data_IF_427783107622
#
_entry.id   IF_427783107622
#
_cell.length_a   1.000
_cell.length_b   1.000
_cell.length_c   1.000
_cell.angle_alpha   90.00
_cell.angle_beta   90.00
_cell.angle_gamma   90.00
#
_symmetry.space_group_name_H-M   'P 1'
#
loop_
_entity.id
_entity.type
_entity.pdbx_description
1 polymer ?
#
# COMPACT_ATOMS: atom_id res chain seq x y z
N UNK A 1 2.28 -28.63 -25.95
CA UNK A 1 1.94 -27.43 -25.23
C UNK A 1 3.28 -27.08 -25.77
N UNK A 2 3.14 -25.91 -26.20
CA UNK A 2 4.66 -25.26 -26.62
C UNK A 2 5.08 -24.41 -25.26
N UNK A 3 6.28 -24.41 -24.48
CA UNK A 3 6.62 -23.36 -22.89
C UNK A 3 6.43 -22.18 -23.92
N UNK A 4 5.28 -21.44 -22.95
CA UNK A 4 4.93 -20.15 -23.40
C UNK A 4 6.26 -19.15 -23.21
N UNK A 5 5.93 -18.16 -24.37
CA UNK A 5 7.44 -17.14 -24.23
C UNK A 5 7.30 -16.75 -23.29
N UNK A 6 7.77 -17.13 -22.03
CA UNK A 6 8.29 -16.33 -20.92
C UNK A 6 8.87 -15.52 -20.72
N UNK A 7 8.95 -13.93 -21.47
CA UNK A 7 9.90 -12.89 -21.68
C UNK A 7 10.58 -12.83 -20.91
N UNK A 8 11.79 -13.02 -21.33
CA UNK A 8 13.39 -13.39 -20.88
C UNK A 8 13.52 -11.95 -20.08
N UNK A 9 13.60 -11.68 -19.10
CA UNK A 9 13.61 -10.88 -18.10
C UNK A 9 15.56 -10.90 -18.24
N UNK A 10 15.81 -9.87 -18.67
CA UNK A 10 17.53 -9.90 -18.98
C UNK A 10 17.77 -8.25 -17.73
N UNK A 11 18.59 -8.69 -16.35
CA UNK A 11 19.08 -7.80 -16.20
C UNK A 11 20.32 -6.72 -16.72
N UNK A 12 20.69 -5.56 -16.26
CA UNK A 12 22.01 -5.23 -17.29
C UNK A 12 22.88 -5.45 -15.89
N UNK A 13 23.86 -5.35 -16.38
CA UNK A 13 25.17 -5.76 -15.93
C UNK A 13 25.96 -6.82 -16.08
N UNK A 14 27.16 -6.78 -15.20
CA UNK A 14 27.62 -8.68 -15.40
C UNK A 14 27.14 -9.21 -14.12
N UNK A 15 26.71 -10.55 -14.59
CA UNK A 15 26.49 -11.83 -13.60
C UNK A 15 27.01 -11.37 -12.16
N UNK A 16 28.04 -11.07 -12.50
CA UNK A 16 29.60 -11.41 -11.34
C UNK A 16 28.84 -10.61 -10.44
N UNK A 17 28.09 -9.38 -10.39
CA UNK A 17 27.80 -8.57 -9.64
C UNK A 17 26.67 -8.74 -8.81
N UNK A 18 26.57 -8.41 -7.21
CA UNK A 18 25.50 -8.50 -6.63
C UNK A 18 24.27 -8.60 -7.01
N UNK A 19 23.24 -9.28 -6.76
CA UNK A 19 21.36 -8.86 -7.62
C UNK A 19 21.06 -7.40 -7.29
N UNK A 20 21.41 -6.71 -6.04
CA UNK A 20 20.80 -5.48 -6.01
C UNK A 20 21.31 -4.77 -6.47
N UNK A 21 23.07 -4.82 -7.18
CA UNK A 21 23.16 -3.77 -7.80
C UNK A 21 22.74 -3.59 -9.20
N UNK A 22 22.66 -4.88 -9.52
CA UNK A 22 21.96 -5.30 -10.94
C UNK A 22 20.66 -4.89 -11.15
N UNK A 23 19.73 -5.21 -10.32
CA UNK A 23 18.41 -4.60 -9.96
C UNK A 23 18.40 -3.15 -9.87
N UNK A 24 19.63 -1.83 -8.59
CA UNK A 24 19.28 -0.80 -8.86
C UNK A 24 19.67 0.14 -10.60
N UNK A 25 20.61 -0.98 -10.94
CA UNK A 25 21.09 -0.33 -11.91
C UNK A 25 19.95 -0.39 -12.96
N UNK A 26 18.80 -1.75 -13.09
CA UNK A 26 17.58 -1.73 -14.15
C UNK A 26 16.88 -1.02 -13.74
N UNK A 27 16.48 -0.46 -12.61
CA UNK A 27 15.80 0.51 -12.16
C UNK A 27 16.03 2.11 -12.28
N UNK A 28 17.46 2.17 -12.28
CA UNK A 28 17.78 3.57 -12.82
C UNK A 28 17.95 4.21 -14.23
N UNK A 29 17.87 2.89 -14.95
CA UNK A 29 17.64 2.81 -16.56
C UNK A 29 15.92 2.99 -16.82
N UNK A 30 14.96 2.47 -16.04
CA UNK A 30 13.53 2.47 -16.51
C UNK A 30 13.05 3.77 -16.35
N UNK A 31 13.69 5.07 -16.53
CA UNK A 31 12.81 6.10 -16.66
C UNK A 31 12.05 6.48 -15.28
N UNK A 32 12.14 7.87 -15.34
CA UNK A 32 11.50 8.44 -13.46
C UNK A 32 10.19 8.70 -14.06
N UNK A 33 9.49 8.05 -14.97
CA UNK A 33 8.04 7.93 -14.87
C UNK A 33 7.34 7.66 -13.86
N UNK A 34 7.98 6.82 -12.25
CA UNK A 34 6.96 6.87 -11.33
C UNK A 34 7.48 7.65 -10.40
N UNK A 35 8.48 8.46 -10.43
CA UNK A 35 9.18 9.92 -9.31
C UNK A 35 8.09 10.92 -10.10
N UNK A 36 8.15 11.18 -11.61
CA UNK A 36 7.00 12.04 -12.14
C UNK A 36 5.81 12.24 -12.06
N UNK A 37 5.01 11.05 -12.22
CA UNK A 37 3.62 10.68 -11.34
C UNK A 37 3.65 10.90 -10.38
N UNK A 38 4.56 11.17 -9.11
CA UNK A 38 4.08 10.83 -7.75
C UNK A 38 4.36 12.56 -7.50
N UNK A 39 5.02 13.09 -8.81
CA UNK A 39 5.33 14.73 -8.07
C UNK A 39 4.26 15.45 -8.82
N UNK A 40 3.46 14.72 -9.93
CA UNK A 40 2.68 15.25 -10.55
C UNK A 40 1.25 15.16 -9.60
N UNK A 41 1.04 14.37 -8.44
CA UNK A 41 -0.01 13.80 -7.92
C UNK A 41 0.26 14.87 -6.76
N UNK A 42 1.56 15.25 -6.06
CA UNK A 42 1.37 16.03 -5.12
C UNK A 42 1.12 17.53 -5.65
N UNK A 43 1.98 17.71 -6.58
CA UNK A 43 1.18 19.03 -7.05
C UNK A 43 -0.37 19.60 -7.31
N UNK A 44 -0.44 18.63 -8.24
CA UNK A 44 -2.16 18.47 -8.27
C UNK A 44 -2.36 18.61 -6.94
N UNK A 45 -2.24 17.99 -6.13
CA UNK A 45 -2.93 17.98 -4.87
C UNK A 45 -2.86 19.79 -3.89
N UNK A 46 -1.53 19.96 -3.96
CA UNK A 46 -0.96 21.35 -3.15
C UNK A 46 -2.09 22.65 -4.01
N UNK A 47 -2.31 22.25 -5.66
CA UNK A 47 -2.93 23.65 -6.29
C UNK A 47 -4.15 23.29 -6.03
N UNK A 48 -4.82 22.19 -5.52
CA UNK A 48 -6.15 22.17 -5.32
C UNK A 48 -6.61 22.90 -4.14
N UNK A 49 -5.78 23.04 -3.16
CA UNK A 49 -5.44 23.37 -1.52
C UNK A 49 -5.03 24.59 -1.09
N UNK A 50 -5.16 25.37 -1.80
CA UNK A 50 -4.71 27.06 -1.38
C UNK A 50 -4.72 27.44 0.16
N UNK A 51 -5.15 26.83 0.67
CA UNK A 51 -5.82 26.77 2.26
C UNK A 51 -4.80 25.58 3.29
N UNK A 52 -3.98 25.35 2.64
CA UNK A 52 -3.58 24.56 3.66
C UNK A 52 -2.87 25.16 4.34
N UNK A 53 -2.27 24.33 6.06
CA UNK A 53 -1.78 25.18 6.88
C UNK A 53 -0.45 25.18 6.79
N UNK A 54 0.20 25.57 7.60
CA UNK A 54 1.91 25.98 7.78
C UNK A 54 2.50 25.05 7.32
N UNK A 55 2.04 24.02 8.74
CA UNK A 55 2.97 23.20 8.32
C UNK A 55 2.57 21.84 7.42
N UNK A 56 1.47 21.79 6.94
CA UNK A 56 1.40 20.65 5.99
C UNK A 56 1.89 21.74 4.49
N UNK A 57 1.72 22.81 3.95
CA UNK A 57 2.42 23.43 2.66
C UNK A 57 3.47 23.08 2.78
N UNK A 58 4.24 23.14 3.94
CA UNK A 58 6.10 23.17 4.46
C UNK A 58 6.27 21.76 3.69
N UNK A 59 5.55 20.63 4.51
CA UNK A 59 5.44 19.45 3.98
C UNK A 59 5.45 18.95 2.69
N UNK A 60 4.33 19.97 1.98
CA UNK A 60 4.12 19.35 0.79
C UNK A 60 5.13 19.63 0.30
N UNK A 61 5.44 21.23 -0.03
CA UNK A 61 6.80 21.90 -0.73
C UNK A 61 8.25 20.67 -0.48
N UNK A 62 8.33 20.33 0.90
CA UNK A 62 9.56 19.40 0.57
C UNK A 62 9.36 18.34 0.33
N UNK A 63 7.89 17.59 -0.08
CA UNK A 63 8.11 16.25 -0.79
C UNK A 63 8.05 16.78 -1.88
N UNK A 64 7.42 17.44 -2.79
CA UNK A 64 7.72 18.13 -4.19
C UNK A 64 9.09 18.20 -4.55
N UNK A 65 10.08 19.03 -3.58
CA UNK A 65 11.08 19.37 -3.76
C UNK A 65 12.39 18.01 -3.68
N UNK A 66 11.86 17.36 -2.70
CA UNK A 66 12.70 16.17 -2.61
C UNK A 66 12.48 14.89 -3.83
N UNK A 67 11.43 14.83 -4.16
CA UNK A 67 10.97 14.42 -5.48
C UNK A 67 11.55 14.94 -6.95
N UNK A 68 11.25 15.76 -6.98
CA UNK A 68 12.09 16.77 -8.10
C UNK A 68 14.00 16.49 -8.22
N UNK A 69 14.19 16.84 -6.92
CA UNK A 69 15.83 16.43 -6.64
C UNK A 69 15.91 15.41 -7.16
N UNK A 70 15.33 14.00 -6.45
CA UNK A 70 15.54 12.35 -7.12
C UNK A 70 15.98 12.38 -8.60
N UNK A 71 14.49 13.21 -9.27
CA UNK A 71 14.46 13.20 -10.42
C UNK A 71 15.86 14.19 -11.33
N UNK A 72 15.57 15.01 -10.98
CA UNK A 72 17.14 15.64 -11.50
C UNK A 72 18.22 14.61 -11.61
N UNK A 73 18.89 14.30 -10.11
CA UNK A 73 19.88 13.60 -9.91
C UNK A 73 19.81 12.14 -10.42
N UNK A 74 18.79 11.66 -10.82
CA UNK A 74 18.65 10.62 -11.66
C UNK A 74 18.86 10.93 -13.20
N UNK A 75 19.02 11.79 -13.62
CA UNK A 75 18.84 12.29 -15.31
C UNK A 75 20.49 12.79 -15.09
N UNK A 76 20.69 13.73 -14.30
CA UNK A 76 22.26 14.17 -14.43
C UNK A 76 23.37 13.70 -14.01
N UNK A 77 23.15 12.47 -12.83
CA UNK A 77 24.36 11.95 -12.15
C UNK A 77 23.63 10.08 -12.06
N UNK A 78 23.85 9.64 -13.23
CA UNK A 78 22.66 8.27 -13.51
C UNK A 78 23.25 6.82 -12.44
N UNK A 79 25.09 6.87 -12.15
CA UNK A 79 25.69 6.50 -11.82
C UNK A 79 25.93 6.12 -9.76
N UNK A 80 25.94 7.89 -9.85
CA UNK A 80 25.48 7.79 -8.25
C UNK A 80 24.81 8.17 -7.50
N UNK A 81 23.17 8.53 -8.51
CA UNK A 81 21.95 7.88 -8.22
C UNK A 81 21.85 6.89 -7.66
N UNK A 82 22.11 5.50 -8.31
CA UNK A 82 21.95 3.77 -8.51
C UNK A 82 23.03 3.56 -7.27
N UNK A 83 23.81 3.88 -6.79
CA UNK A 83 24.25 4.25 -5.25
C UNK A 83 23.39 4.30 -4.11
N UNK A 84 23.12 5.44 -4.30
CA UNK A 84 22.78 6.34 -3.00
C UNK A 84 21.12 6.11 -3.33
N UNK A 85 20.19 5.56 -4.22
CA UNK A 85 18.58 5.45 -4.50
C UNK A 85 18.33 4.81 -2.98
N UNK A 86 18.54 3.34 -2.40
CA UNK A 86 18.32 3.02 -1.40
C UNK A 86 17.78 4.13 -0.14
N UNK A 87 19.03 4.78 0.03
CA UNK A 87 18.57 5.64 1.10
C UNK A 87 17.58 6.72 1.04
N UNK A 88 18.06 8.00 -0.05
CA UNK A 88 17.09 8.96 -0.87
C UNK A 88 15.40 8.28 -1.09
N UNK A 89 15.19 6.88 -1.16
CA UNK A 89 13.52 6.21 -1.24
C UNK A 89 13.29 5.98 -0.47
N UNK A 90 14.27 5.40 0.39
CA UNK A 90 13.58 5.47 2.24
C UNK A 90 12.62 6.97 2.89
N UNK A 91 13.93 7.56 2.68
CA UNK A 91 13.95 9.01 3.30
C UNK A 91 12.71 9.15 2.89
N UNK A 92 12.62 9.55 1.70
CA UNK A 92 10.76 9.86 0.42
C UNK A 92 10.29 8.89 1.24
N UNK A 93 10.03 7.52 0.91
CA UNK A 93 9.34 6.96 1.33
C UNK A 93 8.65 7.11 3.13
N UNK A 94 9.52 7.22 3.81
CA UNK A 94 9.28 7.77 5.02
C UNK A 94 8.34 8.74 5.93
N UNK A 95 9.10 10.17 4.66
CA UNK A 95 8.15 11.50 4.84
C UNK A 95 7.78 11.92 3.68
N UNK A 96 6.78 10.85 3.23
CA UNK A 96 6.14 10.92 1.97
C UNK A 96 4.76 11.08 2.42
N UNK A 97 4.50 10.62 3.81
CA UNK A 97 3.15 11.39 4.54
C UNK A 97 2.89 12.48 5.41
N UNK A 98 4.60 12.98 5.74
CA UNK A 98 4.66 13.85 6.63
C UNK A 98 4.75 13.12 8.18
N UNK A 99 5.24 11.93 8.41
CA UNK A 99 4.98 11.01 9.65
C UNK A 99 3.56 11.28 10.54
N UNK A 100 2.61 10.89 9.21
CA UNK A 100 1.18 11.14 9.80
C UNK A 100 0.35 12.46 9.77
N UNK A 101 1.05 13.58 9.57
CA UNK A 101 0.51 14.72 9.35
C UNK A 101 -0.46 14.85 8.14
N UNK A 102 0.17 14.05 6.93
CA UNK A 102 -0.56 14.24 5.87
C UNK A 102 -2.25 12.89 6.16
N UNK A 103 -2.26 12.22 7.23
CA UNK A 103 -3.53 11.74 7.64
C UNK A 103 -4.16 12.59 8.04
N UNK A 104 -3.63 13.48 9.25
CA UNK A 104 -4.88 14.30 9.83
C UNK A 104 -5.27 15.28 9.10
N UNK A 105 -4.81 15.86 8.06
CA UNK A 105 -5.06 17.02 7.06
C UNK A 105 -6.42 15.86 5.72
N UNK A 106 -5.97 14.86 6.11
CA UNK A 106 -6.93 14.23 4.85
C UNK A 106 -8.75 14.08 6.28
N UNK A 107 -8.13 13.66 7.32
CA UNK A 107 -9.29 13.28 7.78
C UNK A 107 -9.87 14.90 8.48
N UNK A 108 -9.15 15.65 8.65
CA UNK A 108 -9.69 17.16 8.84
C UNK A 108 -10.38 18.00 7.39
N UNK A 109 -9.85 17.56 6.05
CA UNK A 109 -10.71 17.86 5.02
C UNK A 109 -11.79 17.00 5.10
N UNK A 110 -12.12 15.73 5.32
CA UNK A 110 -13.47 14.91 5.41
C UNK A 110 -14.10 15.22 6.41
N UNK A 111 -13.83 16.09 7.56
CA UNK A 111 -14.78 16.75 9.00
C UNK A 111 -15.00 17.85 8.04
N UNK A 112 -14.52 18.87 7.56
CA UNK A 112 -14.63 20.23 7.54
C UNK A 112 -15.56 20.20 6.02
N UNK A 113 -15.48 19.14 4.97
CA UNK A 113 -16.11 19.76 3.90
C UNK A 113 -16.98 19.01 4.19
N UNK A 114 -18.23 19.17 4.10
CA UNK A 114 -19.63 18.61 3.73
C UNK A 114 -19.60 17.65 2.29
N UNK A 115 -18.74 16.75 2.22
CA UNK A 115 -18.40 16.13 0.99
C UNK A 115 -19.77 16.41 0.03
N UNK A 116 -19.61 16.82 -1.00
CA UNK A 116 -21.08 16.83 -2.08
C UNK A 116 -21.70 15.45 -2.25
N UNK A 117 -22.69 14.71 -2.10
CA UNK A 117 -23.31 13.44 -2.05
C UNK A 117 -23.43 13.45 -0.33
N UNK A 118 -23.20 13.76 0.63
CA UNK A 118 -23.87 12.96 1.75
C UNK A 118 -25.50 13.48 1.71
N UNK A 119 -26.24 12.39 2.19
CA UNK A 119 -27.47 12.26 2.23
C UNK A 119 -27.69 13.22 3.36
N UNK A 120 -28.39 14.21 2.69
CA UNK A 120 -29.26 15.27 3.68
C UNK A 120 -29.82 14.18 4.91
N UNK A 121 -29.76 14.29 5.98
CA UNK A 121 -30.64 14.12 7.47
C UNK A 121 -32.08 14.55 7.00
N UNK A 122 -32.27 15.32 5.79
CA UNK A 122 -33.67 15.78 5.70
C UNK A 122 -34.40 15.10 4.46
N UNK A 123 -33.46 14.57 4.02
CA UNK A 123 -34.13 13.48 2.75
C UNK A 123 -34.74 12.42 3.38
N UNK A 124 -35.83 12.18 4.27
CA UNK A 124 -36.58 11.45 4.95
C UNK A 124 -37.09 10.29 4.06
N UNK A 125 -36.85 9.96 2.78
CA UNK A 125 -37.53 9.57 1.62
C UNK A 125 -37.01 8.82 1.09
N UNK A 126 -36.27 7.60 1.59
CA UNK A 126 -35.56 6.33 1.00
C UNK A 126 -36.94 5.53 0.87
N UNK A 127 -37.69 5.37 0.04
CA UNK A 127 -38.41 4.35 -0.65
C UNK A 127 -37.87 3.11 -0.63
N UNK A 128 -36.49 2.16 0.09
CA UNK A 128 -36.75 1.14 0.19
C UNK A 128 -36.18 0.28 -1.13
N UNK A 129 -35.04 1.10 -2.02
CA UNK A 129 -34.73 0.55 -3.24
C UNK A 129 -33.16 0.00 -2.91
N UNK A 130 -32.64 -1.22 -3.31
CA UNK A 130 -31.98 -1.93 -2.90
C UNK A 130 -30.49 -1.30 -3.66
N UNK A 131 -30.85 -0.37 -4.92
CA UNK A 131 -30.15 -0.25 -5.43
C UNK A 131 -29.57 1.14 -4.78
N UNK A 132 -30.19 2.23 -4.02
CA UNK A 132 -29.61 3.52 -3.58
C UNK A 132 -28.95 3.00 -2.15
N UNK A 133 -29.23 1.88 -1.62
CA UNK A 133 -28.49 1.13 -0.42
C UNK A 133 -27.13 0.53 -0.90
N UNK A 134 -26.70 -0.09 -2.02
CA UNK A 134 -25.39 -0.31 -2.31
C UNK A 134 -24.63 1.19 -2.92
N UNK A 135 -25.38 1.97 -3.22
CA UNK A 135 -24.76 3.32 -3.75
C UNK A 135 -23.87 4.17 -2.42
N UNK A 136 -24.58 3.97 -1.51
CA UNK A 136 -24.46 4.84 -0.09
C UNK A 136 -23.76 4.05 0.52
N UNK A 137 -23.15 2.47 0.20
CA UNK A 137 -21.74 1.90 0.49
C UNK A 137 -20.91 1.70 -0.33
N UNK A 138 -21.27 2.03 -1.60
CA UNK A 138 -20.34 2.37 -2.36
C UNK A 138 -19.45 3.51 -2.22
N UNK A 139 -19.86 4.50 -2.34
CA UNK A 139 -19.37 5.99 -1.72
C UNK A 139 -18.86 5.98 -0.54
N UNK A 140 -19.71 5.89 0.88
CA UNK A 140 -18.24 5.05 1.92
C UNK A 140 -17.36 4.54 2.22
N UNK A 141 -17.20 3.51 1.13
CA UNK A 141 -16.40 2.45 0.66
C UNK A 141 -14.87 3.14 0.27
N UNK A 142 -15.45 3.82 -0.66
CA UNK A 142 -14.74 4.97 -1.50
C UNK A 142 -14.21 6.15 -0.53
N UNK A 143 -14.96 6.52 0.94
CA UNK A 143 -13.84 7.51 1.78
C UNK A 143 -13.10 6.84 2.56
N UNK A 144 -13.70 5.89 3.04
CA UNK A 144 -13.05 5.14 4.10
C UNK A 144 -12.05 4.92 3.25
N UNK A 145 -11.35 4.25 2.54
CA UNK A 145 -10.22 4.22 1.36
C UNK A 145 -9.29 5.16 0.93
N UNK A 146 -9.98 6.12 0.90
CA UNK A 146 -9.59 7.65 0.53
C UNK A 146 -8.74 8.19 2.27
N UNK A 147 -9.48 8.12 3.02
CA UNK A 147 -9.38 8.34 4.76
C UNK A 147 -8.00 7.90 4.66
N UNK A 148 -8.25 6.31 4.87
CA UNK A 148 -7.26 5.48 5.34
C UNK A 148 -5.88 5.50 4.38
N UNK A 149 -5.43 6.44 3.58
CA UNK A 149 -4.76 6.96 2.75
C UNK A 149 -3.40 5.66 2.10
N UNK A 150 -4.67 4.40 2.07
CA UNK A 150 -4.08 3.13 1.77
C UNK A 150 -3.47 3.36 0.16
N UNK A 151 -4.21 4.14 -0.44
CA UNK A 151 -3.96 4.35 -2.31
C UNK A 151 -2.49 5.18 -2.42
N UNK A 152 -2.21 6.39 -1.34
CA UNK A 152 -1.46 6.76 -1.15
C UNK A 152 0.36 5.71 -1.16
N UNK A 153 -0.17 4.98 -0.15
CA UNK A 153 0.92 4.16 0.69
C UNK A 153 1.15 3.39 -0.55
N UNK A 154 0.46 2.44 -1.44
CA UNK A 154 0.43 1.82 -2.45
C UNK A 154 1.33 2.53 -3.82
N UNK A 155 0.80 3.60 -3.75
CA UNK A 155 1.85 4.80 -5.16
C UNK A 155 3.16 4.93 -4.49
N UNK A 156 3.56 5.15 -3.45
CA UNK A 156 4.58 5.39 -2.72
C UNK A 156 5.57 4.31 -2.96
N UNK A 157 4.77 2.74 -2.76
CA UNK A 157 5.52 1.27 -2.96
C UNK A 157 5.42 1.04 -4.54
N UNK A 158 4.72 1.70 -5.31
CA UNK A 158 5.32 0.72 -6.81
C UNK A 158 6.01 2.03 -7.01
N UNK A 159 6.18 3.64 -6.61
CA UNK A 159 6.89 4.11 -7.72
C UNK A 159 8.06 4.51 -6.87
N UNK A 160 8.25 4.27 -5.65
CA UNK A 160 9.68 4.53 -4.63
C UNK A 160 10.18 2.89 -4.67
N UNK A 161 10.66 1.97 -5.02
CA UNK A 161 10.92 0.83 -5.19
C UNK A 161 12.22 0.65 -4.48
N UNK A 162 12.24 -0.20 -3.63
CA UNK A 162 13.73 -0.79 -2.84
C UNK A 162 13.80 -1.96 -2.49
N UNK A 163 14.70 -2.73 -1.84
CA UNK A 163 14.97 -3.95 -1.08
C UNK A 163 13.73 -4.32 -0.30
N UNK A 164 13.32 -5.66 -0.42
CA UNK A 164 12.40 -6.18 0.24
C UNK A 164 12.28 -5.62 2.09
N UNK A 165 13.38 -5.84 2.84
CA UNK A 165 13.47 -5.24 4.08
C UNK A 165 13.23 -3.93 3.88
N UNK A 166 13.82 -3.05 3.02
CA UNK A 166 13.56 -1.65 3.71
C UNK A 166 12.29 -1.35 3.18
N UNK A 167 11.72 -1.24 1.88
CA UNK A 167 10.29 -1.30 1.78
C UNK A 167 9.14 -2.12 3.46
N UNK A 168 9.44 -2.93 3.81
CA UNK A 168 9.08 -3.27 4.85
C UNK A 168 8.95 -2.60 6.03
N UNK A 169 10.31 -2.03 6.53
CA UNK A 169 10.61 -1.01 7.28
C UNK A 169 10.00 -0.03 6.97
N UNK A 170 9.75 0.63 5.86
CA UNK A 170 9.27 2.20 5.09
C UNK A 170 7.76 2.26 5.27
N UNK A 171 7.09 0.72 4.92
CA UNK A 171 5.89 0.78 4.95
C UNK A 171 5.04 0.35 6.60
N UNK A 172 5.88 0.12 7.06
CA UNK A 172 5.31 -0.16 8.74
C UNK A 172 5.53 0.72 9.32
N UNK A 173 6.71 1.22 9.33
CA UNK A 173 6.53 3.21 9.81
C UNK A 173 5.73 4.12 9.36
N UNK A 174 5.29 3.63 7.90
CA UNK A 174 4.30 5.18 7.94
C UNK A 174 3.24 4.19 8.09
N UNK A 175 2.48 3.22 8.07
CA UNK A 175 1.08 2.23 8.74
C UNK A 175 1.29 3.25 10.05
N UNK A 176 2.29 2.52 10.96
CA UNK A 176 2.11 2.91 12.57
C UNK A 176 2.45 4.57 12.61
N UNK A 177 2.55 4.98 12.00
CA UNK A 177 2.94 6.30 12.05
C UNK A 177 1.08 6.95 11.63
N UNK A 178 0.05 6.13 10.99
CA UNK A 178 -1.36 6.43 10.96
C UNK A 178 -2.03 6.11 12.09
N UNK A 179 -1.94 4.82 12.53
CA UNK A 179 -2.52 4.28 13.57
C UNK A 179 -3.14 5.07 14.68
N UNK A 180 -2.44 5.77 15.47
CA UNK A 180 -3.27 6.71 15.88
C UNK A 180 -4.10 7.99 16.01
N UNK A 181 -4.05 7.70 14.77
CA UNK A 181 -5.11 9.14 14.07
C UNK A 181 -6.40 8.31 13.78
N UNK A 182 -6.41 7.24 13.51
CA UNK A 182 -7.25 6.37 12.78
C UNK A 182 -8.89 6.28 13.84
N UNK A 183 -8.58 6.10 15.09
CA UNK A 183 -9.41 5.88 15.97
C UNK A 183 -10.36 7.38 16.30
N UNK A 184 -9.75 8.28 16.13
CA UNK A 184 -9.73 9.97 16.13
C UNK A 184 -10.83 10.48 15.12
N UNK A 185 -10.65 10.00 14.23
CA UNK A 185 -10.94 10.26 12.66
C UNK A 185 -12.28 9.85 12.65
N UNK A 186 -12.09 8.69 13.21
CA UNK A 186 -13.89 7.43 13.22
C UNK A 186 -14.30 8.22 14.13
N UNK A 187 -13.94 8.82 15.01
CA UNK A 187 -14.74 9.49 16.12
C UNK A 187 -15.43 10.70 16.05
N UNK A 188 -14.99 11.17 14.84
CA UNK A 188 -15.60 12.57 14.24
C UNK A 188 -17.36 12.45 14.04
N UNK A 189 -17.82 14.18 13.76
CA UNK A 189 -18.93 14.55 13.66
C UNK A 189 -19.48 13.53 12.66
N UNK A 190 -19.03 12.84 11.48
CA UNK A 190 -19.53 11.94 10.42
C UNK A 190 -20.09 10.78 11.09
N UNK A 191 -19.37 10.57 11.84
CA UNK A 191 -20.05 8.98 12.43
C UNK A 191 -21.31 9.13 13.51
N UNK A 192 -21.64 10.15 13.52
CA UNK A 192 -23.05 10.87 14.53
C UNK A 192 -23.85 10.17 13.70
N UNK A 193 -23.91 10.23 12.14
CA UNK A 193 -24.85 10.22 10.90
C UNK A 193 -25.60 8.60 10.93
N UNK A 194 -26.83 8.16 11.07
CA UNK A 194 -27.20 7.10 11.08
C UNK A 194 -27.23 6.36 9.73
N UNK A 195 -27.08 7.49 8.98
CA UNK A 195 -27.14 6.77 7.38
C UNK A 195 -25.70 6.11 7.30
N UNK A 196 -24.43 7.07 7.74
CA UNK A 196 -23.19 6.49 7.84
C UNK A 196 -22.64 5.28 8.77
N UNK A 197 -23.60 5.48 9.51
CA UNK A 197 -23.14 4.03 10.94
C UNK A 197 -23.75 2.50 9.94
N UNK A 198 -24.87 2.78 9.40
CA UNK A 198 -25.62 1.65 8.53
C UNK A 198 -24.99 1.15 7.42
N UNK A 199 -24.31 2.26 6.49
CA UNK A 199 -23.17 2.07 5.69
C UNK A 199 -22.01 1.31 6.25
N UNK A 200 -21.60 1.68 6.76
CA UNK A 200 -20.46 1.42 7.43
C UNK A 200 -20.37 -0.14 8.35
N UNK A 201 -21.14 -0.07 8.84
CA UNK A 201 -21.45 -1.61 9.20
C UNK A 201 -22.18 -2.75 7.76
N UNK A 202 -22.85 -1.98 6.90
CA UNK A 202 -22.25 -2.88 5.54
C UNK A 202 -21.30 -3.30 5.40
N UNK A 203 -20.06 -2.28 5.14
CA UNK A 203 -18.39 -2.54 4.84
C UNK A 203 -18.09 -3.57 5.46
N UNK A 204 -18.10 -3.67 6.94
CA UNK A 204 -17.63 -4.19 8.09
C UNK A 204 -18.09 -5.63 7.66
N UNK A 205 -19.54 -5.90 7.69
CA UNK A 205 -20.34 -7.21 7.01
C UNK A 205 -19.58 -7.73 5.61
N UNK A 206 -19.44 -7.04 4.64
CA UNK A 206 -18.99 -7.40 3.66
C UNK A 206 -17.66 -7.77 3.70
N UNK A 207 -16.54 -6.92 4.55
CA UNK A 207 -15.27 -7.25 4.91
C UNK A 207 -15.35 -8.70 5.91
N UNK A 208 -16.22 -9.00 6.39
CA UNK A 208 -15.94 -10.53 7.33
C UNK A 208 -16.23 -11.47 6.26
N UNK A 209 -16.63 -11.70 5.47
CA UNK A 209 -16.38 -12.24 4.40
C UNK A 209 -15.19 -12.46 3.88
N UNK A 210 -14.29 -11.33 4.12
CA UNK A 210 -12.66 -11.97 3.51
C UNK A 210 -12.19 -13.12 4.63
N UNK A 211 -12.31 -12.25 5.74
CA UNK A 211 -11.72 -13.65 7.03
C UNK A 211 -12.30 -15.01 6.62
N UNK A 212 -13.70 -15.41 6.36
CA UNK A 212 -14.37 -16.71 6.16
C UNK A 212 -13.28 -17.93 5.99
N UNK A 213 -12.15 -17.80 4.56
CA UNK A 213 -11.88 -19.05 4.43
C UNK A 213 -10.77 -19.18 5.41
N UNK A 214 -10.08 -18.74 6.07
CA UNK A 214 -9.22 -19.09 7.28
C UNK A 214 -9.47 -17.68 8.63
N UNK A 215 -10.63 -18.53 8.91
CA UNK A 215 -11.17 -18.07 10.18
C UNK A 215 -10.47 -18.08 11.52
N UNK A 216 -9.90 -17.12 12.10
CA UNK A 216 -8.98 -17.64 13.32
C UNK A 216 -10.27 -16.73 14.11
N UNK A 217 -10.42 -17.73 15.67
CA UNK A 217 -11.56 -17.51 15.88
C UNK A 217 -11.61 -15.98 16.95
N UNK A 218 -10.91 -15.39 16.71
CA UNK A 218 -10.89 -13.78 17.19
C UNK A 218 -12.15 -12.77 17.13
N UNK A 219 -11.89 -12.53 15.52
CA UNK A 219 -13.31 -11.40 15.34
C UNK A 219 -14.44 -11.75 16.21
N UNK A 220 -15.19 -12.43 15.76
CA UNK A 220 -16.64 -13.43 16.41
C UNK A 220 -16.92 -12.95 17.85
N UNK A 221 -15.39 -12.81 18.67
CA UNK A 221 -15.84 -12.84 20.10
C UNK A 221 -16.17 -10.97 20.27
N UNK A 222 -16.18 -10.37 19.60
CA UNK A 222 -16.24 -9.25 20.09
C UNK A 222 -18.04 -8.75 19.07
N UNK A 223 -18.42 -7.53 19.97
CA UNK A 223 -19.21 -6.89 18.91
C UNK A 223 -19.10 -5.15 18.86
N UNK A 224 -18.63 -4.91 17.58
CA UNK A 224 -17.67 -3.98 17.93
C UNK A 224 -19.11 -2.83 17.92
N UNK A 225 -18.52 -1.42 18.48
CA UNK A 225 -19.51 -0.25 18.36
C UNK A 225 -19.39 0.35 16.86
N UNK A 226 -19.95 1.53 16.34
CA UNK A 226 -19.62 2.01 15.02
C UNK A 226 -18.50 2.67 14.78
N UNK A 227 -17.85 3.11 15.96
CA UNK A 227 -16.86 3.84 15.88
C UNK A 227 -15.65 2.85 15.67
N UNK A 228 -15.71 1.60 16.43
CA UNK A 228 -14.98 0.40 15.88
C UNK A 228 -14.86 -0.13 14.43
N UNK A 229 -15.85 -0.31 14.54
CA UNK A 229 -16.26 -0.85 12.61
C UNK A 229 -15.56 -0.24 11.71
N UNK A 230 -15.65 1.39 12.00
CA UNK A 230 -15.04 2.31 11.47
C UNK A 230 -13.26 2.42 11.41
N UNK A 231 -13.52 2.13 12.43
CA UNK A 231 -11.52 1.94 12.63
C UNK A 231 -10.81 0.95 12.11
N UNK A 232 -11.28 -0.64 12.38
CA UNK A 232 -10.88 -1.85 12.10
C UNK A 232 -11.30 -1.56 10.30
N UNK A 233 -11.93 -1.04 10.28
CA UNK A 233 -12.15 -1.33 8.11
C UNK A 233 -10.88 -0.33 7.59
N UNK A 234 -10.56 0.98 8.23
CA UNK A 234 -9.46 1.75 8.29
C UNK A 234 -8.04 1.53 8.17
N UNK A 235 -7.48 1.04 9.63
CA UNK A 235 -6.83 0.37 9.78
C UNK A 235 -6.73 -1.50 9.14
N UNK A 236 -7.29 -2.36 8.31
CA UNK A 236 -7.60 -2.84 7.25
C UNK A 236 -6.94 -2.28 5.98
N UNK A 237 -7.59 -1.50 5.71
CA UNK A 237 -7.32 -0.91 4.50
C UNK A 237 -5.29 -0.31 4.60
N UNK A 238 -5.12 0.24 5.30
CA UNK A 238 -3.94 0.56 5.96
C UNK A 238 -2.65 -0.37 5.84
N UNK A 239 -3.11 -1.55 6.86
CA UNK A 239 -2.16 -2.81 6.80
C UNK A 239 -2.58 -3.81 5.81
N UNK A 240 -3.74 -4.04 5.14
CA UNK A 240 -3.94 -5.06 4.10
C UNK A 240 -3.47 -4.39 2.65
N UNK A 241 -3.75 -2.93 2.04
CA UNK A 241 -3.52 -2.75 0.83
C UNK A 241 -2.57 -1.75 1.37
N UNK A 242 -2.53 -1.07 2.35
CA UNK A 242 -0.94 -0.05 2.38
C UNK A 242 0.33 -0.82 2.64
N UNK A 243 0.21 -1.84 3.20
CA UNK A 243 1.60 -2.75 3.87
C UNK A 243 1.89 -4.08 3.05
N UNK A 244 0.66 -4.74 3.40
CA UNK A 244 1.10 -6.24 3.04
C UNK A 244 0.76 -6.55 1.41
N UNK A 245 -0.16 -5.94 0.69
CA UNK A 245 -0.36 -6.24 -0.90
C UNK A 245 1.02 -5.85 -1.21
N UNK A 246 1.20 -4.06 -0.96
CA UNK A 246 3.08 -3.88 -1.87
C UNK A 246 3.95 -4.68 -1.74
N UNK A 247 4.34 -5.14 -0.46
CA UNK A 247 5.35 -5.87 0.23
C UNK A 247 5.12 -7.13 -0.73
N UNK A 248 3.89 -7.99 -0.63
CA UNK A 248 3.42 -9.27 -1.44
C UNK A 248 3.71 -8.93 -3.28
N UNK A 249 3.42 -7.82 -3.28
CA UNK A 249 3.91 -7.56 -5.06
C UNK A 249 5.50 -7.22 -5.15
N UNK A 250 6.15 -6.49 -4.70
CA UNK A 250 7.44 -6.19 -4.36
C UNK A 250 8.66 -7.41 -4.32
N UNK A 251 7.86 -8.42 -3.15
CA UNK A 251 8.58 -9.74 -2.50
C UNK A 251 8.39 -10.63 -4.26
N UNK A 252 6.99 -10.77 -4.94
CA UNK A 252 7.20 -11.69 -5.86
C UNK A 252 7.62 -11.12 -7.12
N UNK A 253 8.33 -10.00 -7.27
CA UNK A 253 8.43 -9.25 -8.58
C UNK A 253 9.96 -9.19 -8.45
N UNK A 254 10.81 -9.16 -7.05
CA UNK A 254 12.11 -9.26 -6.74
C UNK A 254 12.41 -11.14 -6.58
N UNK A 255 11.65 -12.02 -6.43
CA UNK A 255 11.94 -13.34 -6.62
C UNK A 255 12.30 -13.46 -8.03
N UNK A 256 10.74 -13.50 -8.88
CA UNK A 256 11.04 -13.60 -10.11
C UNK A 256 11.91 -12.75 -11.18
N UNK A 257 12.56 -11.63 -10.62
CA UNK A 257 13.97 -10.75 -11.34
C UNK A 257 15.15 -11.95 -10.45
N UNK A 258 15.46 -11.97 -9.31
CA UNK A 258 16.37 -12.83 -8.73
C UNK A 258 16.64 -14.23 -9.27
N UNK A 259 15.62 -14.84 -9.18
CA UNK A 259 15.59 -16.26 -9.92
C UNK A 259 16.39 -16.00 -11.56
N UNK A 260 15.86 -15.12 -12.06
CA UNK A 260 16.54 -14.92 -13.74
C UNK A 260 18.29 -14.41 -13.26
N UNK A 261 18.45 -13.81 -12.66
CA UNK A 261 20.05 -13.58 -12.19
C UNK A 261 20.30 -14.47 -11.64
N UNK A 262 19.96 -15.64 -11.02
CA UNK A 262 20.74 -17.54 -10.78
C UNK A 262 20.51 -17.83 -11.86
N UNK A 263 19.73 -17.70 -12.99
CA UNK A 263 20.04 -18.37 -14.43
C UNK A 263 21.19 -17.45 -15.32
N UNK A 264 21.31 -16.62 -14.89
CA UNK A 264 22.25 -15.86 -15.63
C UNK A 264 23.46 -16.20 -14.97
N UNK A 265 23.81 -16.19 -13.52
CA UNK A 265 24.72 -16.31 -13.18
C UNK A 265 25.53 -17.75 -13.58
N UNK A 266 24.31 -18.84 -13.54
CA UNK A 266 24.25 -20.77 -14.03
C UNK A 266 25.03 -20.58 -15.09
N UNK A 267 24.68 -19.59 -16.06
CA UNK A 267 24.94 -19.70 -17.32
C UNK A 267 26.17 -18.94 -17.72
N UNK A 268 27.16 -18.19 -17.03
CA UNK A 268 28.15 -17.90 -16.87
C UNK A 268 29.37 -18.30 -15.76
N UNK A 269 28.92 -19.72 -15.71
CA UNK A 269 29.78 -20.72 -15.16
C UNK A 269 30.00 -20.05 -13.15
N UNK A 270 29.12 -19.49 -13.08
CA UNK A 270 28.90 -18.38 -11.52
C UNK A 270 28.59 -19.86 -10.23
N UNK A 271 29.15 -19.37 -9.19
CA UNK A 271 28.50 -20.41 -8.08
C UNK A 271 27.12 -18.87 -8.11
N UNK A 272 26.04 -19.81 -7.10
CA UNK A 272 24.80 -19.17 -6.92
C UNK A 272 25.01 -18.02 -5.84
N UNK A 273 24.23 -17.24 -5.54
CA UNK A 273 24.36 -16.08 -4.65
C UNK A 273 23.67 -16.71 -3.51
N UNK A 274 23.95 -16.36 -2.74
CA UNK A 274 23.55 -17.13 -0.85
C UNK A 274 23.41 -15.85 0.16
N UNK A 275 22.71 -16.65 0.71
CA UNK A 275 22.37 -15.32 2.17
C UNK A 275 20.91 -15.58 2.60
N UNK A 276 20.67 -15.03 3.73
CA UNK A 276 19.11 -14.59 3.90
C UNK A 276 18.52 -14.00 2.76
N UNK A 277 18.53 -13.05 2.14
CA UNK A 277 17.52 -12.46 1.03
C UNK A 277 17.75 -13.43 0.02
N UNK A 278 19.00 -14.00 -0.31
CA UNK A 278 18.49 -15.04 -1.81
C UNK A 278 17.81 -15.93 -1.29
N UNK A 279 18.02 -16.79 0.17
CA UNK A 279 17.16 -17.74 0.67
C UNK A 279 15.30 -17.24 0.58
N UNK A 280 15.53 -15.80 0.96
CA UNK A 280 13.67 -15.72 0.87
C UNK A 280 13.27 -15.63 -0.62
N UNK A 281 14.28 -14.72 -1.50
CA UNK A 281 13.72 -15.23 -3.00
C UNK A 281 13.13 -15.97 -3.76
N UNK A 282 14.39 -16.91 -3.32
CA UNK A 282 14.39 -18.83 -3.62
C UNK A 282 12.71 -19.30 -3.27
N UNK A 283 12.40 -18.69 -1.96
CA UNK A 283 11.13 -19.79 -0.99
C UNK A 283 9.88 -18.69 -1.88
N UNK A 284 10.01 -17.70 -2.17
CA UNK A 284 8.94 -17.00 -2.33
C UNK A 284 8.74 -17.07 -4.24
N UNK A 285 9.52 -17.78 -4.66
CA UNK A 285 9.82 -17.87 -6.59
C UNK A 285 9.00 -19.48 -6.18
N UNK A 286 9.48 -20.58 -5.39
CA UNK A 286 9.08 -21.54 -4.96
C UNK A 286 8.00 -21.68 -4.87
N UNK A 287 7.34 -20.57 -3.97
CA UNK A 287 5.76 -20.66 -3.98
C UNK A 287 5.10 -20.25 -4.65
N UNK A 288 5.39 -19.42 -5.83
CA UNK A 288 4.82 -18.75 -6.66
C UNK A 288 4.61 -19.53 -7.96
N UNK A 289 5.76 -20.34 -8.63
CA UNK A 289 6.22 -20.76 -9.76
C UNK A 289 6.52 -22.37 -9.95
N UNK A 290 6.12 -23.01 -8.66
CA UNK A 290 6.15 -24.34 -9.10
C UNK A 290 4.97 -25.35 -9.68
N UNK A 291 4.93 -25.58 -10.43
CA UNK A 291 3.96 -25.66 -11.60
C UNK A 291 4.13 -27.42 -11.98
N UNK A 292 5.27 -27.49 -11.49
CA UNK A 292 6.12 -29.27 -11.81
C UNK A 292 5.14 -30.39 -11.04
N UNK A 293 4.63 -29.65 -9.32
CA UNK A 293 4.47 -30.76 -8.36
C UNK A 293 2.88 -30.27 -8.22
N UNK A 294 1.81 -29.81 -8.21
CA UNK A 294 0.89 -30.08 -7.74
C UNK A 294 0.00 -29.05 -7.08
N UNK A 295 1.10 -28.12 -6.46
CA UNK A 295 0.07 -26.81 -5.96
C UNK A 295 0.79 -25.73 -5.95
N UNK A 296 0.29 -25.13 -7.04
CA UNK A 296 1.15 -23.58 -7.47
C UNK A 296 -0.17 -23.00 -6.50
N UNK A 297 0.92 -22.01 -5.26
CA UNK A 297 -0.34 -21.01 -4.58
C UNK A 297 -0.28 -19.57 -5.41
N UNK A 298 -1.25 -19.56 -6.04
CA UNK A 298 -1.10 -18.24 -7.25
C UNK A 298 -0.77 -16.89 -6.19
N UNK A 299 -0.27 -15.66 -6.60
CA UNK A 299 -0.06 -14.44 -5.77
C UNK A 299 -1.03 -14.05 -5.38
N UNK A 300 -2.40 -14.72 -6.33
CA UNK A 300 -3.63 -13.86 -5.53
C UNK A 300 -4.49 -14.75 -4.32
N UNK A 301 -4.46 -15.74 -3.96
CA UNK A 301 -4.20 -16.37 -3.23
C UNK A 301 -3.48 -16.27 -1.87
N UNK A 302 -2.50 -16.01 -2.35
CA UNK A 302 -1.25 -15.39 -1.30
C UNK A 302 -2.10 -14.07 -0.44
N UNK A 303 -2.42 -13.31 -1.87
CA UNK A 303 -2.63 -11.78 -1.22
C UNK A 303 -3.98 -12.12 -0.61
N UNK A 304 -4.40 -13.14 -0.63
CA UNK A 304 -6.28 -13.43 -0.13
C UNK A 304 -6.20 -13.81 0.94
N UNK A 305 -5.24 -14.66 1.20
CA UNK A 305 -4.55 -15.35 3.06
C UNK A 305 -3.94 -14.08 3.66
N UNK A 306 -3.24 -13.53 3.29
CA UNK A 306 -2.69 -12.22 3.99
C UNK A 306 -3.59 -11.20 4.78
N UNK A 307 -4.78 -10.76 3.74
CA UNK A 307 -5.73 -10.17 3.99
C UNK A 307 -6.47 -10.90 4.98
N UNK A 308 -6.98 -12.08 4.71
CA UNK A 308 -7.81 -12.88 5.40
C UNK A 308 -6.97 -12.37 7.09
N UNK A 309 -6.02 -12.93 7.05
CA UNK A 309 -5.09 -12.23 8.24
C UNK A 309 -5.29 -11.44 9.02
N UNK A 310 -4.71 -10.58 8.00
CA UNK A 310 -4.98 -9.05 8.26
C UNK A 310 -6.31 -8.30 9.16
N UNK A 311 -7.56 -8.78 8.21
CA UNK A 311 -8.59 -8.26 8.88
C UNK A 311 -8.77 -9.11 10.01
N UNK A 312 -8.59 -10.68 10.50
CA UNK A 312 -9.03 -10.85 11.86
C UNK A 312 -8.21 -10.27 12.66
N UNK A 313 -6.73 -9.88 12.35
CA UNK A 313 -5.49 -9.48 13.33
C UNK A 313 -6.53 -8.17 14.01
N UNK A 314 -7.11 -6.89 12.51
CA UNK A 314 -7.30 -5.63 12.91
C UNK A 314 -8.26 -5.45 13.89
N UNK A 315 -9.27 -6.16 13.17
CA UNK A 315 -11.07 -6.68 14.09
C UNK A 315 -10.34 -7.15 15.66
N UNK A 316 -9.67 -7.54 16.11
CA UNK A 316 -8.90 -8.09 17.93
C UNK A 316 -8.53 -7.18 18.23
N UNK A 317 -7.38 -6.37 17.66
CA UNK A 317 -6.40 -5.37 18.02
C UNK A 317 -7.41 -3.79 18.37
N UNK A 318 -8.07 -3.43 17.66
CA UNK A 318 -8.85 -2.47 17.32
C UNK A 318 -10.15 -2.70 18.59
N UNK A 319 -10.56 -3.72 18.56
CA UNK A 319 -11.58 -4.19 19.57
C UNK A 319 -11.11 -4.30 20.87
N UNK A 320 -9.54 -4.79 21.02
CA UNK A 320 -9.51 -5.29 22.75
C UNK A 320 -8.32 -3.76 22.78
N UNK A 321 -8.45 -2.42 22.50
CA UNK A 321 -7.85 -1.44 22.67
C UNK A 321 -8.60 -0.27 23.84
N UNK A 322 -9.92 -1.46 24.76
CA UNK A 322 -10.63 -0.67 26.07
C UNK A 322 -9.98 -1.03 27.21
#
# INVERSE_FOLDING_TARGET
MAPGVMCRLDLPGNPSQPFHYRINLNYARAGAWGDILLLGVHLAFACSRPDLDGPSANWQLATCAGVAASILWRLLLPAHHARWREALTLVLRLTGLGLGLGVHHVWQVVHSEALPGMPSAADGGLNGEPAAALGDAAAQMARLLFVSCAGSLVVLALTLRMRLTLSAVAQAGLVASLLPHTRAGCAGPLMSHPAIQRATHRIYGMLSWVGTPLPLPLAPMVAPTPVEECAVIVTFFQVGLGLLLPLLWEAVVAARAFAAHQRQRRAAGLPAERGLQAWLYTQVWELCSNTEGGLTVPPALLAWILLAVAWDWTAFLTASSH
#
